data_IF_031356251069
#
_entry.id   IF_031356251069
#
_cell.length_a   1.000
_cell.length_b   1.000
_cell.length_c   1.000
_cell.angle_alpha   90.00
_cell.angle_beta   90.00
_cell.angle_gamma   90.00
#
_symmetry.space_group_name_H-M   'P 1'
#
loop_
_entity.id
_entity.type
_entity.pdbx_description
1 polymer ?
#
# COMPACT_ATOMS: atom_id res chain seq x y z
N UNK A 1 -3.81 -5.75 -25.79
CA UNK A 1 -3.85 -5.99 -24.64
C UNK A 1 -4.54 -5.47 -23.55
N UNK A 2 -5.46 -5.83 -22.78
CA UNK A 2 -5.94 -5.32 -21.65
C UNK A 2 -5.47 -5.26 -20.25
N UNK A 3 -4.82 -4.42 -19.96
CA UNK A 3 -3.87 -4.30 -18.58
C UNK A 3 -5.22 -4.62 -17.44
N UNK A 4 -5.08 -5.38 -16.49
CA UNK A 4 -6.25 -6.08 -15.43
C UNK A 4 -6.11 -4.62 -14.40
N UNK A 5 -6.45 -3.83 -14.05
CA UNK A 5 -6.46 -3.12 -13.02
C UNK A 5 -7.48 -3.39 -11.92
N UNK A 6 -7.53 -5.02 -11.22
CA UNK A 6 -8.01 -5.69 -10.25
C UNK A 6 -7.55 -6.90 -10.12
N UNK A 7 -7.16 -7.20 -9.02
CA UNK A 7 -6.22 -8.43 -8.33
C UNK A 7 -7.44 -8.53 -7.37
N UNK A 8 -8.11 -10.57 -8.14
CA UNK A 8 -8.90 -11.23 -6.79
C UNK A 8 -8.09 -11.46 -5.83
N UNK A 9 -8.47 -10.93 -4.52
CA UNK A 9 -8.22 -11.64 -3.09
C UNK A 9 -9.19 -12.33 -2.60
N UNK A 10 -8.61 -13.38 -2.25
CA UNK A 10 -9.60 -14.34 -1.70
C UNK A 10 -11.44 -13.99 -2.21
N UNK A 11 -11.77 -14.01 -3.02
CA UNK A 11 -12.83 -13.77 -4.30
C UNK A 11 -13.33 -12.46 -4.53
N UNK A 12 -12.84 -11.43 -4.10
CA UNK A 12 -13.07 -9.85 -3.82
C UNK A 12 -12.35 -9.32 -5.12
N UNK A 13 -12.81 -8.64 -5.86
CA UNK A 13 -11.78 -7.70 -7.15
C UNK A 13 -12.00 -6.68 -5.79
N UNK A 14 -10.22 -6.77 -6.18
CA UNK A 14 -9.05 -6.04 -5.31
C UNK A 14 -8.17 -4.92 -6.50
N UNK A 15 -9.12 -3.52 -6.52
CA UNK A 15 -7.60 -2.38 -7.30
C UNK A 15 -6.31 -2.38 -7.21
N UNK A 16 -5.78 -2.54 -7.79
CA UNK A 16 -4.44 -3.04 -7.72
C UNK A 16 -3.52 -1.76 -6.76
N UNK A 17 -3.90 -0.36 -6.91
CA UNK A 17 -3.57 0.86 -6.46
C UNK A 17 -3.51 0.24 -4.88
N UNK A 18 -4.62 -0.42 -4.50
CA UNK A 18 -4.84 -0.49 -3.09
C UNK A 18 -3.55 -1.58 -2.59
N UNK A 19 -3.19 -2.74 -3.09
CA UNK A 19 -2.45 -3.64 -3.16
C UNK A 19 -1.48 -2.57 -3.21
N UNK A 20 -0.88 -1.91 -4.18
CA UNK A 20 0.30 -0.95 -4.10
C UNK A 20 0.77 -0.61 -2.94
N UNK A 21 -0.03 0.02 -2.12
CA UNK A 21 -0.73 0.94 -0.74
C UNK A 21 0.11 0.36 0.12
N UNK A 22 -0.33 -1.01 -0.10
CA UNK A 22 -0.55 -2.02 1.07
C UNK A 22 1.00 -2.77 1.09
N UNK A 23 1.63 -2.87 -0.37
CA UNK A 23 3.12 -3.09 0.00
C UNK A 23 3.95 -2.79 0.02
N UNK A 24 3.78 -0.65 0.02
CA UNK A 24 4.85 0.23 0.30
C UNK A 24 4.60 0.29 1.50
N UNK A 25 3.45 0.01 2.17
CA UNK A 25 3.33 0.85 3.33
C UNK A 25 4.09 -0.69 4.69
N UNK A 26 4.20 -1.66 4.09
CA UNK A 26 4.90 -3.11 4.27
C UNK A 26 6.37 -2.96 4.65
N UNK A 27 7.03 -2.41 3.23
CA UNK A 27 8.05 -1.92 2.59
C UNK A 27 8.85 -1.07 4.10
N UNK A 28 8.01 0.08 4.31
CA UNK A 28 8.37 1.07 4.94
C UNK A 28 8.33 0.27 6.49
N UNK A 29 7.13 -0.13 7.33
CA UNK A 29 7.61 -0.70 7.89
C UNK A 29 8.93 -1.47 8.61
N UNK A 30 9.04 -2.51 7.59
CA UNK A 30 10.34 -3.40 7.30
C UNK A 30 11.45 -2.45 7.48
N UNK A 31 12.19 -1.52 6.84
CA UNK A 31 12.78 -0.63 6.63
C UNK A 31 13.08 0.07 7.93
N UNK A 32 11.92 0.53 8.85
CA UNK A 32 11.61 1.36 10.00
C UNK A 32 12.19 0.09 11.06
N UNK A 33 11.39 -0.91 11.29
CA UNK A 33 12.34 -1.77 12.03
C UNK A 33 13.89 -2.31 12.19
N UNK A 34 14.21 -2.66 11.03
CA UNK A 34 15.31 -2.71 10.67
C UNK A 34 16.66 -1.20 11.05
N UNK A 35 16.18 -0.24 10.97
CA UNK A 35 16.85 1.29 11.27
C UNK A 35 16.73 1.17 12.59
N UNK A 36 15.71 0.90 13.42
CA UNK A 36 15.17 1.23 14.90
C UNK A 36 15.51 0.34 16.06
N UNK A 37 15.16 -1.28 15.15
CA UNK A 37 14.64 -2.22 16.34
C UNK A 37 13.93 -2.10 17.05
N UNK A 38 12.60 -0.94 16.94
CA UNK A 38 11.53 -0.91 17.74
C UNK A 38 10.09 -1.01 16.89
N UNK A 39 9.01 -1.97 16.96
CA UNK A 39 8.26 -2.14 16.36
C UNK A 39 7.15 -0.78 16.64
N UNK A 40 6.85 0.18 17.19
CA UNK A 40 6.49 1.20 17.99
C UNK A 40 6.25 2.39 16.60
N UNK A 41 7.67 3.15 16.34
CA UNK A 41 7.76 3.72 14.65
C UNK A 41 7.59 3.08 13.27
N UNK A 42 7.94 1.96 13.67
CA UNK A 42 7.86 1.22 12.54
C UNK A 42 6.25 0.71 11.76
N UNK A 43 5.56 0.61 13.33
CA UNK A 43 3.80 0.21 12.60
C UNK A 43 3.25 1.44 11.97
N UNK A 44 3.61 2.63 12.49
CA UNK A 44 3.69 4.21 12.67
C UNK A 44 3.50 4.87 11.45
N UNK A 45 5.28 4.91 10.97
CA UNK A 45 5.27 5.14 9.90
C UNK A 45 4.97 3.98 8.58
N UNK A 46 4.99 2.64 8.88
CA UNK A 46 4.22 1.99 7.39
C UNK A 46 2.66 2.23 7.37
N UNK A 47 1.93 2.61 8.00
CA UNK A 47 0.80 2.56 8.27
C UNK A 47 0.85 3.88 7.69
N UNK A 48 1.39 5.17 8.19
CA UNK A 48 1.13 6.52 7.42
C UNK A 48 1.86 6.54 6.00
N UNK A 49 2.95 5.66 5.92
CA UNK A 49 2.86 5.51 4.06
C UNK A 49 1.96 4.35 3.20
N UNK A 50 1.08 3.71 3.74
CA UNK A 50 0.49 3.41 3.06
C UNK A 50 -0.90 4.25 2.96
N UNK A 51 -1.42 5.18 3.94
CA UNK A 51 -2.50 5.81 4.05
C UNK A 51 -1.96 7.46 3.26
N UNK A 52 -0.56 7.35 2.73
CA UNK A 52 -0.24 8.41 1.91
C UNK A 52 -0.45 7.94 0.60
N UNK A 53 0.25 6.76 0.21
CA UNK A 53 0.32 6.60 -1.09
C UNK A 53 -1.19 6.22 -1.32
N UNK A 54 -2.18 5.36 -0.90
CA UNK A 54 -3.31 5.21 -1.00
C UNK A 54 -4.27 6.41 -1.81
N UNK A 55 -3.98 7.40 -0.69
CA UNK A 55 -4.52 9.17 -1.11
C UNK A 55 -3.89 9.40 -2.39
N UNK A 56 -2.73 8.97 -2.70
CA UNK A 56 -2.00 9.72 -3.52
C UNK A 56 -2.29 9.10 -4.94
N UNK A 57 -2.60 7.65 -4.97
CA UNK A 57 -2.88 7.14 -5.77
C UNK A 57 -4.31 6.85 -6.49
N UNK A 58 -5.28 7.02 -5.45
CA UNK A 58 -7.09 7.21 -5.51
C UNK A 58 -7.61 8.44 -7.05
N UNK A 59 -6.48 9.53 -7.17
CA UNK A 59 -7.36 10.11 -8.24
C UNK A 59 -7.30 9.62 -9.54
N UNK A 60 -5.86 8.99 -9.87
CA UNK A 60 -5.65 7.97 -10.86
C UNK A 60 -7.03 6.91 -10.94
N UNK A 61 -6.96 6.58 -10.10
CA UNK A 61 -8.20 5.72 -10.50
C UNK A 61 -9.92 6.05 -10.71
N UNK A 62 -9.72 7.18 -10.72
CA UNK A 62 -11.52 8.06 -10.82
C UNK A 62 -11.60 8.38 -12.23
N UNK A 63 -9.96 8.74 -12.71
CA UNK A 63 -10.30 9.27 -14.15
C UNK A 63 -9.82 8.07 -15.60
N UNK A 64 -9.57 7.02 -15.03
CA UNK A 64 -10.19 5.81 -16.15
C UNK A 64 -11.66 5.50 -15.56
#
# INVERSE_FOLDING_TARGET
MTVHDEVSIAGVPWPVYKVLSVVIGLLVSGIVVIATTSAAPAVLAGAAAATVTWLALRPFQRAG
#
